data_IF_822160936284
#
_entry.id   IF_822160936284
#
_cell.length_a   1.000
_cell.length_b   1.000
_cell.length_c   1.000
_cell.angle_alpha   90.00
_cell.angle_beta   90.00
_cell.angle_gamma   90.00
#
_symmetry.space_group_name_H-M   'P 1'
#
loop_
_entity.id
_entity.type
_entity.pdbx_description
1 polymer ?
#
# COMPACT_ATOMS: atom_id res chain seq x y z
N UNK A 1 10.63 1.60 17.91
CA UNK A 1 9.54 0.07 18.22
C UNK A 1 10.35 -1.23 17.90
N UNK A 2 11.50 -1.25 16.47
CA UNK A 2 12.45 -2.46 16.51
C UNK A 2 13.33 -2.61 17.35
N UNK A 3 13.93 -1.56 17.94
CA UNK A 3 14.69 -1.66 18.86
C UNK A 3 14.59 -2.17 20.08
N UNK A 4 13.05 -1.42 20.91
CA UNK A 4 12.23 -1.69 22.30
C UNK A 4 11.84 -3.20 22.16
N UNK A 5 11.53 -3.36 20.96
CA UNK A 5 11.30 -4.88 21.09
C UNK A 5 12.55 -6.24 21.11
N UNK A 6 13.54 -5.87 20.30
CA UNK A 6 15.21 -6.28 20.32
C UNK A 6 15.48 -6.63 21.78
N UNK A 7 15.01 -5.53 22.88
CA UNK A 7 15.87 -5.46 24.47
C UNK A 7 14.48 -5.99 24.96
N UNK A 8 13.36 -5.80 24.63
CA UNK A 8 12.72 -7.03 25.44
C UNK A 8 12.78 -8.33 25.30
N UNK A 9 12.54 -9.02 23.84
CA UNK A 9 13.05 -10.07 23.96
C UNK A 9 14.23 -10.38 24.34
N UNK A 10 15.10 -9.63 24.14
CA UNK A 10 16.99 -9.83 24.96
C UNK A 10 16.74 -10.30 26.14
N UNK A 11 15.92 -9.81 26.81
CA UNK A 11 15.38 -9.52 28.66
C UNK A 11 14.82 -10.62 28.60
N UNK A 12 14.59 -11.76 27.80
CA UNK A 12 13.50 -12.74 28.25
C UNK A 12 12.28 -12.60 28.33
N UNK A 13 11.32 -11.37 28.18
CA UNK A 13 10.12 -10.71 28.31
C UNK A 13 9.12 -10.90 26.92
N UNK A 14 10.20 -11.39 26.03
CA UNK A 14 9.46 -12.18 24.74
C UNK A 14 8.20 -13.08 25.08
N UNK A 15 7.36 -12.45 24.89
CA UNK A 15 5.72 -13.78 25.40
C UNK A 15 5.11 -14.48 23.93
N UNK A 16 5.87 -13.82 22.65
CA UNK A 16 5.28 -14.43 21.50
C UNK A 16 5.74 -16.01 21.36
N UNK A 17 5.10 -16.98 20.96
CA UNK A 17 5.25 -17.93 20.90
C UNK A 17 4.32 -18.81 19.53
N UNK A 18 5.15 -18.20 18.43
CA UNK A 18 4.26 -18.58 17.33
C UNK A 18 3.93 -20.00 16.76
N UNK A 19 3.14 -20.65 16.27
CA UNK A 19 2.79 -21.77 15.70
C UNK A 19 3.61 -21.94 14.33
N UNK A 20 4.49 -22.85 14.04
CA UNK A 20 5.29 -23.14 13.09
C UNK A 20 4.79 -22.26 11.71
N UNK A 21 3.63 -23.09 11.09
CA UNK A 21 3.06 -22.38 9.88
C UNK A 21 1.20 -22.41 10.48
N UNK A 22 0.82 -21.33 10.43
CA UNK A 22 -0.64 -21.09 9.90
C UNK A 22 -0.92 -20.59 8.70
N UNK A 23 -2.05 -21.34 8.20
CA UNK A 23 -1.97 -20.35 6.69
C UNK A 23 -3.46 -19.79 6.63
N UNK A 24 -4.23 -19.50 7.97
CA UNK A 24 -5.57 -18.72 8.48
C UNK A 24 -5.49 -17.30 7.93
N UNK A 25 -3.98 -16.63 7.69
CA UNK A 25 -3.78 -15.53 7.45
C UNK A 25 -3.47 -15.20 6.31
N UNK A 26 -3.03 -16.09 5.53
CA UNK A 26 -2.40 -15.89 4.09
C UNK A 26 -3.31 -14.99 2.95
N UNK A 27 -4.61 -15.14 3.30
CA UNK A 27 -5.51 -14.70 2.17
C UNK A 27 -5.73 -13.44 2.16
N UNK A 28 -5.56 -12.79 3.62
CA UNK A 28 -5.41 -11.39 4.06
C UNK A 28 -3.78 -10.55 3.59
N UNK A 29 -2.82 -11.43 3.89
CA UNK A 29 -1.35 -11.13 3.22
C UNK A 29 -1.25 -10.33 2.17
N UNK A 30 -1.80 -11.36 1.11
CA UNK A 30 -1.45 -10.62 -0.37
C UNK A 30 -2.39 -9.01 -0.45
N UNK A 31 -3.42 -9.03 -0.22
CA UNK A 31 -3.96 -7.70 -0.01
C UNK A 31 -2.97 -6.50 0.88
N UNK A 32 -2.68 -7.01 1.77
CA UNK A 32 -1.70 -6.13 2.72
C UNK A 32 -0.65 -5.74 1.89
N UNK A 33 0.02 -6.85 1.43
CA UNK A 33 1.76 -6.58 0.55
C UNK A 33 1.08 -5.75 -0.57
N UNK A 34 -0.03 -6.05 -1.41
CA UNK A 34 0.11 -5.32 -2.23
C UNK A 34 -0.11 -3.37 -2.02
N UNK A 35 -0.54 -3.75 -1.16
CA UNK A 35 -1.12 -1.84 -0.15
C UNK A 35 0.28 -1.69 0.06
N UNK A 36 1.25 -2.57 0.92
CA UNK A 36 2.45 -1.91 1.65
C UNK A 36 3.68 -1.56 0.22
N UNK A 37 3.87 -2.16 -0.83
CA UNK A 37 4.34 -1.88 -1.48
C UNK A 37 3.66 -1.33 -3.17
N UNK A 38 2.49 -0.64 -2.74
CA UNK A 38 2.33 0.89 -3.40
C UNK A 38 2.80 2.60 -3.30
N UNK A 39 3.59 2.53 -4.22
CA UNK A 39 3.92 3.76 -4.45
C UNK A 39 3.80 4.45 -6.15
N UNK A 40 3.47 3.64 -6.77
CA UNK A 40 3.33 3.79 -8.29
C UNK A 40 2.44 5.25 -8.79
N UNK A 41 1.80 5.78 -7.71
CA UNK A 41 0.99 6.90 -7.76
C UNK A 41 1.83 8.46 -8.01
N UNK A 42 2.95 7.88 -7.25
CA UNK A 42 4.03 9.05 -7.15
C UNK A 42 5.22 8.96 -7.56
N UNK A 43 5.23 7.31 -7.66
CA UNK A 43 6.70 7.13 -8.58
C UNK A 43 7.47 8.33 -9.66
N UNK A 44 6.17 8.41 -10.88
CA UNK A 44 6.34 9.77 -11.85
C UNK A 44 7.10 10.93 -11.57
N UNK A 45 6.33 11.28 -10.18
CA UNK A 45 6.29 12.86 -9.95
C UNK A 45 7.67 12.92 -9.11
N UNK A 46 8.12 12.03 -8.31
CA UNK A 46 9.18 11.17 -7.29
C UNK A 46 10.62 11.51 -8.38
N UNK A 47 10.59 10.71 -9.70
CA UNK A 47 11.23 10.57 -10.59
C UNK A 47 12.01 11.79 -11.43
N UNK A 48 10.63 12.06 -11.88
CA UNK A 48 11.12 13.33 -13.04
C UNK A 48 12.36 14.33 -12.51
N UNK A 49 12.34 14.86 -11.19
CA UNK A 49 13.64 15.69 -11.25
C UNK A 49 15.09 14.80 -10.63
N UNK A 50 14.89 14.16 -11.19
CA UNK A 50 16.18 13.10 -10.89
C UNK A 50 17.02 13.56 -12.51
N UNK A 51 18.20 13.87 -11.89
CA UNK A 51 19.17 14.39 -13.20
C UNK A 51 19.37 13.60 -13.78
N UNK A 52 20.30 12.67 -13.44
CA UNK A 52 21.13 11.37 -14.19
C UNK A 52 20.23 10.18 -13.41
N UNK A 53 19.37 9.41 -15.25
CA UNK A 53 18.64 8.05 -14.38
C UNK A 53 19.43 6.95 -14.68
N UNK A 54 20.64 7.04 -14.91
CA UNK A 54 21.84 5.70 -15.27
C UNK A 54 21.22 4.80 -14.14
N UNK A 55 21.51 5.15 -13.22
CA UNK A 55 21.16 3.79 -11.82
C UNK A 55 19.74 3.65 -11.49
N UNK A 56 18.56 4.75 -11.83
CA UNK A 56 17.65 4.40 -11.41
C UNK A 56 16.81 3.15 -10.95
N UNK A 57 16.61 2.25 -11.75
CA UNK A 57 16.03 1.17 -11.93
C UNK A 57 16.83 0.16 -10.64
N UNK A 58 18.27 0.54 -10.35
CA UNK A 58 18.75 -0.56 -9.70
C UNK A 58 18.63 0.58 -8.11
N UNK A 59 18.67 1.84 -7.69
CA UNK A 59 18.07 2.42 -6.67
C UNK A 59 16.97 2.32 -6.44
N UNK A 60 15.67 2.18 -7.29
CA UNK A 60 14.39 1.25 -6.97
C UNK A 60 14.36 0.22 -6.00
N UNK A 61 15.04 -1.06 -7.22
CA UNK A 61 15.13 -2.11 -6.56
C UNK A 61 15.96 -2.30 -5.48
N UNK A 62 17.27 -1.65 -4.81
CA UNK A 62 17.47 -1.40 -3.63
C UNK A 62 16.44 -0.92 -2.45
N UNK A 63 15.73 0.01 -3.13
CA UNK A 63 14.68 0.25 -2.06
C UNK A 63 13.79 -0.60 -2.01
N UNK A 64 12.94 -1.27 -2.84
CA UNK A 64 12.43 -2.28 -2.16
C UNK A 64 12.79 -3.41 -1.84
N UNK A 65 13.87 -4.19 -1.88
CA UNK A 65 15.04 -4.76 -0.92
C UNK A 65 14.81 -4.33 0.73
N UNK A 66 15.45 -2.92 0.56
CA UNK A 66 15.28 -2.77 2.38
C UNK A 66 13.98 -2.36 2.88
N UNK A 67 13.13 -1.89 1.47
CA UNK A 67 11.40 -2.11 2.49
C UNK A 67 11.31 -3.49 3.04
N UNK A 68 11.17 -4.20 2.13
CA UNK A 68 10.97 -5.44 2.25
C UNK A 68 11.54 -6.26 3.42
N UNK A 69 13.07 -5.58 4.07
CA UNK A 69 13.62 -6.21 5.02
C UNK A 69 12.99 -5.24 6.38
N UNK A 70 12.67 -4.43 6.51
CA UNK A 70 12.34 -3.25 7.22
C UNK A 70 11.10 -3.72 7.51
N UNK A 71 10.11 -4.33 6.43
CA UNK A 71 8.87 -5.03 7.17
C UNK A 71 8.89 -6.46 7.68
N UNK A 72 9.88 -6.92 7.37
CA UNK A 72 10.08 -8.52 7.76
C UNK A 72 10.58 -8.16 9.14
N UNK A 73 11.40 -7.35 9.05
CA UNK A 73 12.37 -7.18 10.85
C UNK A 73 10.56 -6.53 12.12
N UNK A 74 9.81 -5.92 11.23
CA UNK A 74 8.62 -5.52 11.73
C UNK A 74 7.71 -6.83 11.82
N UNK A 75 7.95 -7.23 11.37
CA UNK A 75 6.64 -8.76 11.59
C UNK A 75 6.93 -9.38 12.89
N UNK A 76 8.29 -9.80 12.47
CA UNK A 76 9.21 -11.03 13.12
C UNK A 76 9.42 -10.21 14.65
N UNK A 77 9.99 -9.05 14.72
CA UNK A 77 9.93 -8.24 16.23
C UNK A 77 8.51 -8.47 16.16
N UNK A 78 7.64 -8.39 16.27
CA UNK A 78 6.42 -8.14 16.36
C UNK A 78 5.40 -9.52 17.20
N UNK A 79 5.72 -10.41 16.17
CA UNK A 79 5.40 -12.02 16.76
C UNK A 79 5.94 -12.88 18.07
N UNK A 80 7.35 -12.12 17.72
CA UNK A 80 8.09 -12.75 19.02
C UNK A 80 8.08 -12.11 20.17
N UNK A 81 7.91 -10.45 20.33
CA UNK A 81 7.84 -10.07 21.66
C UNK A 81 6.52 -10.05 22.03
N UNK A 82 5.25 -10.33 21.54
CA UNK A 82 4.11 -10.12 21.90
C UNK A 82 3.03 -11.72 21.38
N UNK A 83 2.19 -11.70 22.16
CA UNK A 83 1.45 -12.92 21.96
C UNK A 83 0.57 -12.67 21.10
N UNK A 84 0.04 -13.40 20.10
CA UNK A 84 -0.83 -13.73 18.97
C UNK A 84 -2.07 -12.86 19.43
N UNK A 85 -2.94 -13.18 20.49
CA UNK A 85 -4.18 -12.61 21.43
C UNK A 85 -4.23 -11.40 21.86
N UNK A 86 -3.41 -10.54 21.83
CA UNK A 86 -3.39 -9.41 22.37
C UNK A 86 -2.60 -8.21 21.23
N UNK A 87 -1.78 -8.81 20.07
CA UNK A 87 -1.26 -7.76 18.76
C UNK A 87 -2.33 -6.88 18.30
N UNK A 88 -2.44 -5.67 18.96
CA UNK A 88 -3.54 -4.23 18.07
C UNK A 88 -2.77 -4.87 16.83
N UNK A 89 -3.58 -3.86 15.73
CA UNK A 89 -3.56 -3.74 14.34
C UNK A 89 -2.65 -2.62 14.25
N UNK A 90 -2.05 -2.06 15.04
CA UNK A 90 -0.82 -1.15 14.92
C UNK A 90 -0.41 -1.48 15.81
N UNK A 91 1.01 -1.88 15.27
CA UNK A 91 2.33 -2.39 16.16
C UNK A 91 2.69 -1.16 17.07
N UNK A 92 2.48 0.23 16.81
CA UNK A 92 3.26 1.15 17.97
C UNK A 92 1.97 0.97 18.97
N UNK A 93 0.55 0.79 19.48
CA UNK A 93 -0.17 0.82 19.98
C UNK A 93 0.32 -0.37 21.11
N UNK A 94 0.65 -1.41 20.75
CA UNK A 94 1.12 -2.27 21.69
C UNK A 94 2.17 -2.10 22.63
N UNK A 95 3.22 -0.82 22.36
CA UNK A 95 4.05 -0.43 23.02
C UNK A 95 3.73 1.00 23.89
N UNK A 96 2.39 1.62 23.75
CA UNK A 96 1.73 2.08 24.21
C UNK A 96 1.28 1.75 25.69
N UNK A 97 1.19 0.62 25.78
CA UNK A 97 0.97 0.12 26.97
C UNK A 97 2.26 0.38 28.57
N UNK A 98 0.82 0.20 29.35
CA UNK A 98 1.93 0.55 30.41
C UNK A 98 2.87 -0.34 31.15
N UNK A 99 2.48 -1.59 30.58
CA UNK A 99 3.47 -2.74 31.10
C UNK A 99 5.12 -2.99 30.39
N UNK A 100 5.14 -2.33 28.89
CA UNK A 100 6.49 -2.29 27.91
C UNK A 100 7.15 -1.43 28.19
N UNK A 101 6.86 -0.22 28.38
CA UNK A 101 7.59 1.14 27.98
C UNK A 101 7.32 1.54 29.56
N UNK A 102 8.44 1.93 30.39
CA UNK A 102 8.15 2.41 31.65
C UNK A 102 8.41 3.98 31.84
N UNK A 103 8.58 4.57 30.45
CA UNK A 103 8.81 6.15 30.28
C UNK A 103 7.61 6.82 29.86
N UNK A 104 7.04 7.48 30.24
CA UNK A 104 5.32 8.13 29.93
C UNK A 104 5.97 8.89 29.01
N UNK A 105 6.30 9.41 28.66
CA UNK A 105 6.71 10.31 27.04
C UNK A 105 7.35 9.98 26.26
N UNK A 106 7.28 8.29 26.35
CA UNK A 106 7.96 7.68 25.20
C UNK A 106 6.67 6.86 24.96
N UNK A 107 6.06 6.47 25.85
CA UNK A 107 4.63 6.06 25.49
C UNK A 107 3.29 7.16 24.80
N UNK A 108 3.35 8.12 25.23
CA UNK A 108 2.52 9.05 24.77
C UNK A 108 2.82 9.21 23.38
N UNK A 109 4.42 9.27 22.93
CA UNK A 109 4.82 9.62 21.54
C UNK A 109 4.60 8.49 20.52
N UNK A 110 4.81 7.24 21.09
CA UNK A 110 4.63 6.09 20.36
C UNK A 110 3.06 5.67 20.04
N UNK A 111 2.15 6.26 21.08
CA UNK A 111 0.61 5.79 21.09
C UNK A 111 0.13 7.06 19.73
N UNK A 112 0.46 8.28 19.95
CA UNK A 112 0.46 9.39 19.36
C UNK A 112 1.12 9.18 17.74
N UNK A 113 1.93 8.32 17.46
CA UNK A 113 2.46 8.44 16.57
C UNK A 113 2.00 8.33 14.89
N UNK A 114 0.80 7.26 14.85
CA UNK A 114 0.07 7.44 13.44
C UNK A 114 -0.62 8.18 13.50
N UNK A 115 -1.02 9.11 14.47
CA UNK A 115 -1.99 10.37 14.49
C UNK A 115 -1.25 11.28 13.71
N UNK A 116 0.17 11.67 14.38
CA UNK A 116 1.03 12.64 13.65
C UNK A 116 1.50 12.06 12.16
N UNK A 117 1.42 11.33 11.74
CA UNK A 117 1.91 10.87 10.33
C UNK A 117 0.54 10.78 9.90
N UNK A 118 -0.61 10.38 9.99
CA UNK A 118 -1.77 10.82 9.39
C UNK A 118 -2.09 12.09 9.21
N UNK A 119 -2.26 12.58 9.74
CA UNK A 119 -2.37 14.14 10.00
C UNK A 119 -1.94 14.88 9.05
N UNK A 120 -0.47 15.13 8.75
CA UNK A 120 0.18 15.56 7.85
C UNK A 120 -0.35 14.98 6.45
N UNK A 121 -0.37 13.75 6.05
CA UNK A 121 -0.65 13.14 5.02
C UNK A 121 -1.63 13.12 4.98
N UNK A 122 -2.51 13.49 5.20
CA UNK A 122 -4.43 13.24 4.93
C UNK A 122 -4.71 14.46 4.17
N UNK A 123 -4.21 15.66 4.68
CA UNK A 123 -4.57 16.92 3.34
C UNK A 123 -3.91 16.59 2.65
N UNK A 124 -2.72 16.72 2.13
CA UNK A 124 -2.26 16.32 1.00
C UNK A 124 -2.73 15.39 0.03
N UNK A 125 -3.33 14.01 0.50
CA UNK A 125 -3.93 13.15 -0.31
C UNK A 125 -5.47 13.80 -0.79
N UNK A 126 -5.75 14.43 0.22
CA UNK A 126 -7.35 15.31 0.01
C UNK A 126 -7.19 16.12 -0.98
N UNK A 127 -5.69 16.76 -1.18
CA UNK A 127 -5.91 17.93 -2.48
C UNK A 127 -5.83 17.41 -3.32
N UNK A 128 -4.99 16.47 -3.29
CA UNK A 128 -4.76 15.29 -4.60
C UNK A 128 -5.68 15.03 -5.16
N UNK A 129 -6.82 14.22 -4.26
CA UNK A 129 -8.13 13.77 -5.15
C UNK A 129 -9.02 14.77 -5.62
N UNK A 130 -9.05 15.97 -4.23
CA UNK A 130 -9.99 16.76 -4.98
C UNK A 130 -9.23 17.44 -6.41
N UNK A 131 -8.20 17.12 -6.69
CA UNK A 131 -7.43 17.90 -7.78
C UNK A 131 -7.75 16.76 -9.15
N UNK A 132 -7.45 15.62 -8.87
CA UNK A 132 -8.00 13.96 -9.67
C UNK A 132 -9.57 14.30 -9.96
N UNK A 133 -10.19 14.29 -9.05
CA UNK A 133 -11.72 14.89 -9.57
C UNK A 133 -12.51 16.02 -10.44
N UNK A 134 -11.48 17.30 -10.61
CA UNK A 134 -11.15 18.25 -11.34
C UNK A 134 -10.60 17.57 -12.42
N UNK A 135 -9.42 17.41 -12.66
CA UNK A 135 -8.94 16.69 -14.30
C UNK A 135 -10.10 15.74 -14.55
N UNK A 136 -10.74 14.68 -13.90
CA UNK A 136 -11.39 13.86 -14.35
C UNK A 136 -12.49 14.40 -15.17
N UNK A 137 -13.30 14.87 -14.59
CA UNK A 137 -14.48 16.13 -15.13
C UNK A 137 -14.43 16.98 -16.03
N UNK A 138 -12.86 17.57 -16.41
CA UNK A 138 -12.98 18.83 -16.66
C UNK A 138 -13.17 18.61 -18.37
N UNK A 139 -13.60 19.34 -18.89
CA UNK A 139 -13.90 19.31 -20.72
C UNK A 139 -13.13 20.92 -20.64
N UNK A 140 -12.43 20.58 -22.01
CA UNK A 140 -11.89 21.58 -22.77
C UNK A 140 -12.65 22.94 -23.05
N UNK A 141 -12.54 23.86 -22.89
CA UNK A 141 -12.93 25.06 -22.68
C UNK A 141 -14.07 25.73 -21.39
N UNK A 142 -13.88 25.37 -20.73
CA UNK A 142 -14.94 25.32 -19.29
C UNK A 142 -14.23 25.64 -18.36
N UNK A 143 -14.45 26.49 -17.65
CA UNK A 143 -14.62 27.12 -15.54
C UNK A 143 -15.56 26.07 -15.10
N UNK A 144 -14.97 25.69 -14.18
CA UNK A 144 -16.42 25.02 -13.26
C UNK A 144 -16.70 26.09 -12.57
N UNK A 145 -18.15 26.19 -12.51
CA UNK A 145 -18.94 27.38 -11.35
C UNK A 145 -18.50 26.99 -10.09
N UNK A 146 -18.43 28.05 -9.60
CA UNK A 146 -17.52 28.16 -8.29
C UNK A 146 -18.54 27.31 -6.63
N UNK A 147 -19.81 26.97 -7.30
CA UNK A 147 -19.94 25.86 -6.05
C UNK A 147 -19.17 24.80 -6.55
N UNK A 148 -19.35 24.37 -7.80
CA UNK A 148 -18.70 23.05 -7.74
C UNK A 148 -17.65 22.78 -7.74
N UNK A 149 -16.60 24.05 -7.48
CA UNK A 149 -15.26 23.86 -7.46
C UNK A 149 -14.55 24.22 -6.03
N UNK A 150 -15.56 24.59 -5.12
CA UNK A 150 -15.42 24.98 -3.38
C UNK A 150 -16.12 24.41 -2.60
N UNK A 151 -17.41 23.66 -3.03
CA UNK A 151 -17.98 23.20 -2.12
C UNK A 151 -18.47 21.29 -2.61
N UNK A 152 -18.98 21.14 -4.09
CA UNK A 152 -19.03 19.55 -4.36
C UNK A 152 -17.66 18.84 -4.33
N UNK A 153 -16.44 19.45 -4.80
CA UNK A 153 -14.87 18.67 -4.83
C UNK A 153 -14.47 18.46 -3.63
N UNK A 154 -14.30 19.34 -2.77
CA UNK A 154 -13.89 19.37 -1.80
C UNK A 154 -14.93 18.32 -1.06
N UNK A 155 -16.42 18.32 -1.12
CA UNK A 155 -16.89 17.39 0.06
C UNK A 155 -16.96 15.85 -0.13
N UNK A 156 -17.36 15.61 -1.93
CA UNK A 156 -16.90 14.20 -2.30
C UNK A 156 -15.45 13.48 -1.79
N UNK A 157 -14.51 14.68 -1.71
CA UNK A 157 -13.01 14.08 -1.39
C UNK A 157 -13.38 13.56 0.29
N UNK A 158 -13.55 14.58 1.24
CA UNK A 158 -13.80 14.18 2.63
C UNK A 158 -14.66 13.32 3.04
N UNK A 159 -16.59 13.68 2.74
CA UNK A 159 -17.01 12.91 2.99
C UNK A 159 -17.25 10.98 3.80
N UNK A 160 -16.48 10.42 1.68
CA UNK A 160 -16.34 8.85 1.68
C UNK A 160 -15.18 8.58 2.96
N UNK A 161 -14.14 8.93 3.52
CA UNK A 161 -13.55 8.76 4.21
C UNK A 161 -13.67 9.07 5.98
N UNK A 162 -14.60 9.75 5.90
CA UNK A 162 -15.42 10.20 7.37
C UNK A 162 -16.38 9.47 7.72
N UNK A 163 -16.80 9.18 6.44
CA UNK A 163 -18.37 7.63 6.81
C UNK A 163 -17.91 6.35 6.74
N UNK A 164 -16.76 5.80 6.14
CA UNK A 164 -15.69 4.70 7.00
C UNK A 164 -15.43 4.66 7.62
N UNK A 165 -14.74 6.06 8.38
CA UNK A 165 -13.91 5.98 9.85
C UNK A 165 -15.88 5.85 11.10
N UNK A 166 -16.47 6.36 10.79
CA UNK A 166 -17.67 5.90 11.26
C UNK A 166 -18.16 4.14 11.54
N UNK A 167 -18.17 4.15 10.56
CA UNK A 167 -18.51 2.71 9.87
C UNK A 167 -17.57 1.40 10.20
N UNK A 168 -16.49 1.71 10.19
CA UNK A 168 -15.52 0.59 10.31
C UNK A 168 -14.20 0.95 11.30
N UNK A 169 -14.04 -0.33 11.74
CA UNK A 169 -12.72 0.77 12.54
C UNK A 169 -11.86 -0.93 12.90
N UNK A 170 -12.18 -1.87 11.81
CA UNK A 170 -10.67 -3.00 11.54
C UNK A 170 -10.12 -2.28 10.43
N UNK A 171 -8.93 -2.10 10.70
CA UNK A 171 -7.84 -1.49 9.79
C UNK A 171 -7.33 -2.69 8.89
N UNK A 172 -7.38 -3.59 9.44
CA UNK A 172 -6.47 -5.15 8.94
C UNK A 172 -7.61 -5.29 7.59
N UNK A 173 -9.10 -5.39 7.65
CA UNK A 173 -10.05 -5.81 6.72
C UNK A 173 -9.85 -4.06 5.83
N UNK A 174 -9.74 -3.71 6.23
CA UNK A 174 -9.83 -1.81 5.15
C UNK A 174 -8.49 -1.97 4.17
N UNK A 175 -7.47 -2.29 5.21
CA UNK A 175 -6.09 -2.32 4.29
C UNK A 175 -6.20 -3.53 3.01
N UNK A 176 -6.60 -4.90 3.33
CA UNK A 176 -6.55 -6.23 3.30
C UNK A 176 -7.65 -5.64 1.64
N UNK A 177 -8.73 -5.25 1.80
CA UNK A 177 -9.59 -4.82 0.14
C UNK A 177 -9.17 -3.45 -0.28
N UNK A 178 -8.67 -2.67 0.31
CA UNK A 178 -8.44 -1.48 -0.61
C UNK A 178 -6.97 -1.97 -1.68
N UNK A 179 -5.90 -2.77 -0.91
CA UNK A 179 -4.65 -3.18 -2.02
C UNK A 179 -4.56 -4.48 -2.24
N UNK A 180 -6.13 -5.67 -2.27
CA UNK A 180 -6.57 -6.28 -3.08
C UNK A 180 -7.02 -5.86 -4.63
N UNK A 181 -8.27 -4.96 -4.17
CA UNK A 181 -8.88 -4.32 -6.10
C UNK A 181 -8.26 -2.99 -6.05
N UNK A 182 -8.48 -1.87 -5.20
CA UNK A 182 -7.74 -0.65 -5.89
C UNK A 182 -5.83 -0.88 -6.07
N UNK A 183 -5.43 -1.91 -5.38
CA UNK A 183 -4.18 -2.08 -5.54
C UNK A 183 -3.71 -2.45 -6.32
N UNK A 184 -4.31 -3.70 -6.84
CA UNK A 184 -4.11 -4.51 -7.84
C UNK A 184 -4.26 -4.03 -9.14
N UNK A 185 -5.59 -3.48 -9.40
CA UNK A 185 -5.52 -1.88 -10.47
C UNK A 185 -4.51 -1.75 -10.79
N UNK A 186 -4.22 -0.85 -10.21
CA UNK A 186 -3.30 0.38 -10.31
C UNK A 186 -1.81 -0.41 -10.64
N UNK A 187 -1.09 -1.46 -9.96
CA UNK A 187 -0.24 -1.83 -9.57
C UNK A 187 0.19 -3.07 -10.44
N UNK A 188 -0.42 -3.87 -11.29
CA UNK A 188 -0.43 -4.81 -11.99
C UNK A 188 -1.69 -4.98 -13.32
N UNK A 189 -2.98 -4.52 -13.02
CA UNK A 189 -3.93 -4.53 -14.48
C UNK A 189 -3.53 -3.75 -15.51
N UNK A 190 -4.04 -2.27 -15.05
CA UNK A 190 -3.25 -0.95 -15.52
C UNK A 190 -1.99 -0.92 -16.42
N UNK A 191 -1.25 -1.50 -15.60
CA UNK A 191 0.26 -1.17 -16.05
C UNK A 191 0.36 -2.42 -16.96
N UNK A 192 -0.16 -3.34 -16.62
CA UNK A 192 0.02 -4.72 -17.72
C UNK A 192 -0.90 -4.78 -19.08
N UNK A 193 -1.54 -4.01 -19.47
CA UNK A 193 -2.82 -3.66 -20.07
C UNK A 193 -1.95 -1.98 -20.88
N UNK A 194 -1.04 -1.35 -20.12
CA UNK A 194 -0.41 -0.06 -21.39
C UNK A 194 0.76 -0.93 -21.84
N UNK A 195 1.46 -2.04 -21.34
CA UNK A 195 2.95 -2.74 -21.79
C UNK A 195 2.52 -3.46 -22.91
N UNK A 196 1.26 -4.03 -22.64
CA UNK A 196 0.61 -5.10 -24.23
C UNK A 196 0.36 -4.43 -25.09
N UNK A 197 -0.57 -2.94 -25.26
CA UNK A 197 -1.23 -1.91 -26.09
C UNK A 197 0.31 -1.15 -26.43
N UNK A 198 0.92 -0.37 -25.98
CA UNK A 198 2.11 0.19 -26.15
C UNK A 198 2.89 -0.73 -26.70
N UNK A 199 3.70 -1.40 -26.68
CA UNK A 199 4.28 -2.67 -28.01
C UNK A 199 3.45 -2.81 -29.07
N UNK A 200 2.18 -3.37 -28.94
CA UNK A 200 1.51 -3.81 -30.50
C UNK A 200 1.36 -2.36 -31.15
N UNK A 201 1.32 -1.21 -30.42
CA UNK A 201 1.18 0.22 -30.73
C UNK A 201 2.46 0.59 -31.80
N UNK A 202 3.39 0.73 -31.04
CA UNK A 202 5.07 0.60 -31.03
C UNK A 202 5.56 -0.06 -32.66
N UNK A 203 5.43 -1.11 -32.04
CA UNK A 203 5.78 -2.45 -33.80
C UNK A 203 4.36 -1.57 -35.18
N UNK A 204 3.69 -1.46 -34.71
CA UNK A 204 2.59 -0.59 -35.81
C UNK A 204 2.81 0.66 -36.60
N UNK A 205 3.97 1.08 -35.51
CA UNK A 205 3.83 2.89 -36.27
C UNK A 205 5.40 2.86 -36.71
N UNK A 206 6.88 2.06 -35.87
CA UNK A 206 8.03 1.74 -36.06
C UNK A 206 8.64 1.16 -37.28
N UNK A 207 7.43 0.29 -37.28
CA UNK A 207 8.02 -0.97 -37.54
C UNK A 207 8.93 -2.40 -37.03
N UNK A 208 9.22 -3.53 -37.84
CA UNK A 208 9.90 -4.45 -36.93
C UNK A 208 11.32 -4.25 -36.89
N UNK A 209 11.74 -3.15 -36.97
CA UNK A 209 13.27 -2.78 -37.21
C UNK A 209 13.68 -1.72 -36.04
N UNK A 210 13.46 -1.15 -35.19
CA UNK A 210 13.52 0.23 -34.16
C UNK A 210 13.98 -0.54 -32.75
N UNK A 211 15.27 -0.82 -31.93
CA UNK A 211 15.05 -1.82 -31.41
C UNK A 211 14.94 -0.53 -30.17
N UNK A 212 13.53 -0.50 -28.68
CA UNK A 212 13.64 0.50 -27.95
C UNK A 212 14.66 -0.10 -26.67
N UNK A 213 15.59 1.00 -26.98
CA UNK A 213 16.87 1.33 -26.05
C UNK A 213 16.55 1.04 -24.54
N UNK A 214 15.06 1.29 -24.50
CA UNK A 214 14.65 1.51 -23.18
C UNK A 214 14.15 0.38 -22.52
N UNK A 215 14.30 -0.82 -23.27
CA UNK A 215 13.13 -2.25 -23.35
C UNK A 215 13.49 -2.70 -21.89
N UNK A 216 12.35 -3.05 -21.37
CA UNK A 216 12.45 -4.08 -20.20
C UNK A 216 12.70 -5.78 -20.28
N UNK A 217 13.99 -5.87 -19.23
CA UNK A 217 14.43 -7.64 -19.27
C UNK A 217 12.87 -8.14 -20.41
N UNK A 218 11.44 -8.06 -19.41
CA UNK A 218 10.59 -8.92 -19.71
C UNK A 218 9.56 -9.11 -20.94
N UNK A 219 10.46 -9.55 -22.17
CA UNK A 219 10.47 -9.15 -23.49
C UNK A 219 9.11 -9.89 -24.14
N UNK A 220 8.87 -11.11 -23.42
CA UNK A 220 7.87 -11.60 -23.90
C UNK A 220 6.36 -11.74 -23.75
N UNK A 221 5.67 -11.82 -24.32
CA UNK A 221 3.87 -11.54 -23.97
C UNK A 221 3.26 -12.73 -22.65
N UNK A 222 4.33 -13.52 -22.39
CA UNK A 222 3.77 -14.18 -21.60
C UNK A 222 3.61 -13.40 -19.77
N UNK A 223 4.57 -12.85 -19.58
CA UNK A 223 4.91 -11.50 -18.80
C UNK A 223 3.36 -11.29 -18.32
N UNK A 224 2.59 -10.46 -19.39
CA UNK A 224 1.70 -9.82 -19.39
C UNK A 224 0.24 -10.92 -18.95
N UNK A 225 0.48 -11.93 -19.49
CA UNK A 225 -0.10 -12.87 -19.11
C UNK A 225 -0.17 -13.51 -17.50
N UNK A 226 0.76 -13.50 -17.39
CA UNK A 226 1.39 -13.97 -16.04
C UNK A 226 0.97 -12.52 -14.87
N UNK A 227 1.26 -12.04 -14.98
CA UNK A 227 0.79 -10.63 -14.00
C UNK A 227 -0.51 -10.65 -13.99
N UNK A 228 -1.26 -10.56 -14.93
CA UNK A 228 -2.67 -10.76 -15.32
C UNK A 228 -2.71 -11.68 -14.38
N UNK A 229 -3.11 -13.02 -14.45
CA UNK A 229 -3.32 -14.36 -13.56
C UNK A 229 -2.83 -13.52 -12.20
N UNK A 230 -1.77 -13.19 -11.79
CA UNK A 230 -1.49 -13.02 -10.54
C UNK A 230 -2.42 -12.12 -9.89
N UNK A 231 -3.06 -11.19 -10.59
CA UNK A 231 -3.73 -9.97 -10.41
C UNK A 231 -5.11 -10.89 -9.75
N UNK A 232 -6.01 -11.57 -10.73
CA UNK A 232 -6.91 -12.45 -10.47
C UNK A 232 -6.81 -13.61 -9.55
N UNK A 233 -5.86 -13.90 -8.84
CA UNK A 233 -4.93 -14.68 -7.94
C UNK A 233 -5.46 -13.66 -6.93
N UNK A 234 -4.56 -12.64 -6.57
CA UNK A 234 -4.76 -11.51 -5.86
C UNK A 234 -6.42 -11.78 -5.51
N UNK A 235 -7.28 -10.99 -6.14
CA UNK A 235 -9.04 -10.57 -5.96
C UNK A 235 -9.43 -11.98 -5.89
N UNK A 236 -9.09 -13.00 -6.26
CA UNK A 236 -9.75 -14.24 -5.92
C UNK A 236 -9.40 -14.83 -4.35
N UNK A 237 -8.28 -14.59 -3.72
CA UNK A 237 -7.80 -14.67 -2.51
C UNK A 237 -8.25 -14.08 -1.22
N UNK A 238 -8.50 -12.77 -1.93
CA UNK A 238 -9.45 -11.20 -0.90
C UNK A 238 -11.12 -11.93 -0.93
N UNK A 239 -11.50 -12.15 -2.03
CA UNK A 239 -12.94 -11.93 -2.10
C UNK A 239 -13.44 -13.61 -1.33
N UNK A 240 -12.48 -14.59 -1.68
CA UNK A 240 -12.59 -15.69 -0.87
C UNK A 240 -12.38 -15.31 0.82
N UNK A 241 -11.50 -13.98 0.74
CA UNK A 241 -10.94 -14.20 2.67
C UNK A 241 -12.68 -13.68 3.36
N UNK A 242 -13.26 -12.45 2.33
CA UNK A 242 -14.27 -11.47 2.80
C UNK A 242 -15.59 -12.77 3.24
N UNK A 243 -15.98 -13.28 1.94
CA UNK A 243 -17.06 -14.27 2.27
C UNK A 243 -16.63 -15.23 3.03
N UNK A 244 -15.60 -16.33 3.01
CA UNK A 244 -15.58 -16.97 4.65
C UNK A 244 -15.18 -16.47 5.68
N UNK A 245 -14.89 -15.17 5.71
CA UNK A 245 -14.89 -14.79 7.11
C UNK A 245 -16.73 -14.36 7.65
N UNK A 246 -17.21 -13.85 6.70
CA UNK A 246 -18.25 -13.43 7.03
C UNK A 246 -19.19 -14.46 7.33
N UNK A 247 -19.32 -15.68 7.04
CA UNK A 247 -19.93 -17.12 7.15
C UNK A 247 -19.60 -17.77 8.42
N UNK A 248 -18.67 -17.10 9.25
CA UNK A 248 -17.96 -17.66 10.66
C UNK A 248 -18.52 -16.38 11.93
N UNK A 249 -19.65 -15.84 11.22
CA UNK A 249 -20.38 -14.44 12.39
C UNK A 249 -21.75 -15.59 12.30
#
# INVERSE_FOLDING_TARGET
MILLALVRIGHGHGDGHPPLADLSGVRNLFGVCVYSFMCQHSLPSLVTPVSSKRHLTRLVLVDYVLILAFYSLLSFTAIFCFRGDTLLNMYTLNFARCDVVGVAAVRYFLGLFPVFTISTNFPIIAVTLRNNWKTLFHREGGTYPWVVDRVVFPTITLLPPVLVAFCTHDLESLVGITGAYAGSGIQYVIPAFLVHLCRRDSRLAFGCGVQNKHHSPFRHTFWVGFVLLWAFACFFFVTANIVLSETKV
#
